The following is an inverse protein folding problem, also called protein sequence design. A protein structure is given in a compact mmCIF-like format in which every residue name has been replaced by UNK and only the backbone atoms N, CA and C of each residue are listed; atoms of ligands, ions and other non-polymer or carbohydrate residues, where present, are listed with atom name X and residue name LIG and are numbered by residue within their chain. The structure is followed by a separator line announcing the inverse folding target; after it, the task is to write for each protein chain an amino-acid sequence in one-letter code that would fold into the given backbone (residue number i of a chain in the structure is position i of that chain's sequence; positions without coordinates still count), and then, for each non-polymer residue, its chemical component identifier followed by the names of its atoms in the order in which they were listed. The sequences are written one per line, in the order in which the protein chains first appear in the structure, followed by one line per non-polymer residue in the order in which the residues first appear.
data_IF_204654513739
#
_entry.id   IF_204654513739
#
_cell.length_a   1.000
_cell.length_b   1.000
_cell.length_c   1.000
_cell.angle_alpha   90.00
_cell.angle_beta   90.00
_cell.angle_gamma   90.00
#
_symmetry.space_group_name_H-M   'P 1'
#
loop_
_entity.id
_entity.type
_entity.pdbx_description
1 polymer ?
#
# COMPACT_ATOMS: atom_id res chain seq x y z
N UNK A 1 41.06 22.09 -24.15
CA UNK A 1 39.92 23.44 -23.22
C UNK A 1 38.63 23.05 -23.76
N UNK A 2 37.97 22.59 -22.24
CA UNK A 2 37.15 22.21 -21.53
C UNK A 2 35.91 22.82 -22.78
N UNK A 3 34.26 22.95 -23.06
CA UNK A 3 33.32 22.73 -21.69
C UNK A 3 32.61 21.71 -22.55
N UNK A 4 31.76 21.00 -21.41
CA UNK A 4 30.58 19.89 -21.62
C UNK A 4 29.46 20.86 -22.34
N UNK A 5 28.43 19.88 -22.43
CA UNK A 5 27.01 20.13 -21.96
C UNK A 5 26.12 18.94 -22.18
N UNK A 6 25.57 18.18 -21.62
CA UNK A 6 24.76 17.41 -21.37
C UNK A 6 23.63 18.69 -20.89
N UNK A 7 22.55 18.82 -21.46
CA UNK A 7 21.42 17.82 -20.20
C UNK A 7 19.88 17.42 -20.69
N UNK A 8 18.74 16.74 -19.39
CA UNK A 8 17.91 16.78 -19.52
C UNK A 8 17.51 15.33 -19.94
N UNK A 9 17.51 14.18 -19.09
CA UNK A 9 16.73 12.86 -19.34
C UNK A 9 15.01 13.58 -19.43
N UNK A 10 14.60 13.25 -20.39
CA UNK A 10 13.27 14.28 -20.34
C UNK A 10 12.30 13.33 -19.45
N UNK A 11 11.75 14.02 -18.96
CA UNK A 11 10.63 13.47 -18.04
C UNK A 11 8.97 13.64 -18.83
N UNK A 12 9.09 12.02 -19.28
CA UNK A 12 8.08 11.87 -19.96
C UNK A 12 7.02 11.80 -19.20
N UNK A 13 5.80 13.22 -19.89
CA UNK A 13 4.83 13.53 -19.28
C UNK A 13 4.20 12.20 -18.36
N UNK A 14 3.46 12.50 -17.73
CA UNK A 14 2.73 11.04 -16.77
C UNK A 14 1.55 10.97 -18.16
N UNK A 15 1.42 9.47 -17.95
CA UNK A 15 0.67 8.80 -18.83
C UNK A 15 -1.46 9.89 -18.04
N UNK A 16 -1.99 10.26 -19.73
CA UNK A 16 -3.17 11.01 -19.35
C UNK A 16 -4.12 10.03 -18.54
N UNK A 17 -3.99 9.01 -18.70
CA UNK A 17 -5.18 7.82 -17.57
C UNK A 17 -3.77 7.54 -16.17
N UNK A 18 -3.17 8.11 -15.48
CA UNK A 18 -2.90 7.66 -14.43
C UNK A 18 -3.57 8.59 -13.19
N UNK A 19 -4.42 7.92 -13.12
CA UNK A 19 -5.19 8.66 -11.55
C UNK A 19 -4.58 8.55 -10.16
N UNK A 20 -3.07 7.81 -9.90
CA UNK A 20 -2.64 8.24 -8.43
C UNK A 20 -1.63 9.40 -8.56
N UNK A 21 -2.09 9.92 -7.17
CA UNK A 21 -1.46 11.18 -6.75
C UNK A 21 -0.36 11.15 -6.26
N UNK A 22 -0.02 10.10 -5.65
CA UNK A 22 1.12 9.75 -5.37
C UNK A 22 2.38 8.63 -6.23
N UNK A 23 3.43 8.80 -6.21
CA UNK A 23 4.28 7.36 -6.69
C UNK A 23 4.61 6.22 -5.94
N UNK A 24 4.14 5.61 -6.65
CA UNK A 24 4.59 3.99 -5.77
C UNK A 24 6.21 3.55 -5.87
N UNK A 25 6.85 3.47 -4.36
CA UNK A 25 8.42 2.57 -4.28
C UNK A 25 7.84 1.00 -4.26
N UNK A 26 8.37 0.45 -5.36
CA UNK A 26 8.50 -0.81 -4.91
C UNK A 26 9.28 -1.33 -3.70
N UNK A 27 8.58 -2.27 -3.16
CA UNK A 27 9.26 -2.73 -1.92
C UNK A 27 8.72 -4.08 -1.83
N UNK A 28 9.89 -4.91 -1.31
CA UNK A 28 9.43 -6.32 -0.91
C UNK A 28 9.95 -6.63 0.34
N UNK A 29 8.79 -6.75 1.39
CA UNK A 29 8.81 -7.09 2.72
C UNK A 29 7.77 -8.08 3.31
N UNK A 30 7.90 -7.76 4.80
CA UNK A 30 6.45 -8.44 5.58
C UNK A 30 5.47 -7.28 6.10
N UNK A 31 4.36 -7.70 5.79
CA UNK A 31 3.24 -6.49 6.54
C UNK A 31 2.35 -7.55 7.66
N UNK A 32 2.49 -7.18 8.60
CA UNK A 32 0.88 -7.81 9.45
C UNK A 32 -0.31 -6.88 9.29
N UNK A 33 -1.59 -7.79 9.21
CA UNK A 33 -2.52 -7.00 8.98
C UNK A 33 -3.24 -7.85 10.20
N UNK A 34 -4.23 -6.43 10.78
CA UNK A 34 -5.53 -7.04 11.77
C UNK A 34 -6.58 -6.09 11.73
N UNK A 35 -7.71 -6.80 11.27
CA UNK A 35 -8.97 -6.65 11.17
C UNK A 35 -9.80 -5.69 12.31
N UNK A 36 -9.95 -4.99 12.38
CA UNK A 36 -10.36 -3.87 13.86
C UNK A 36 -11.91 -4.02 13.79
N UNK A 37 -12.56 -4.67 13.35
CA UNK A 37 -13.96 -4.93 13.81
C UNK A 37 -14.04 -6.49 13.49
N UNK A 38 -13.44 -6.90 13.42
CA UNK A 38 -13.64 -8.47 13.42
C UNK A 38 -13.98 -8.75 15.26
N UNK A 39 -14.72 -9.39 15.14
CA UNK A 39 -15.53 -10.08 16.42
C UNK A 39 -14.69 -11.08 17.64
N UNK A 40 -14.15 -12.03 16.29
CA UNK A 40 -13.26 -12.85 16.58
C UNK A 40 -11.52 -12.48 16.88
N UNK A 41 -11.05 -12.76 17.78
CA UNK A 41 -9.36 -12.54 17.89
C UNK A 41 -8.87 -13.40 16.66
N UNK A 42 -8.72 -12.57 16.01
CA UNK A 42 -8.00 -13.38 14.50
C UNK A 42 -6.72 -12.78 14.72
N UNK A 43 -5.97 -13.82 14.59
CA UNK A 43 -4.44 -13.64 14.83
C UNK A 43 -3.53 -12.72 13.38
N UNK A 44 -2.99 -12.22 13.47
CA UNK A 44 -2.74 -10.97 12.84
C UNK A 44 -2.11 -11.49 11.04
N UNK A 45 -2.60 -11.26 10.18
CA UNK A 45 -2.63 -11.84 8.76
C UNK A 45 -1.58 -11.46 7.80
N UNK A 46 -0.25 -12.45 8.20
CA UNK A 46 1.04 -11.91 7.77
C UNK A 46 0.78 -11.79 5.98
N UNK A 47 1.44 -11.15 5.27
CA UNK A 47 1.04 -10.48 3.90
C UNK A 47 2.73 -10.14 3.30
N UNK A 48 2.59 -10.25 2.12
CA UNK A 48 4.11 -9.77 1.64
C UNK A 48 3.65 -8.38 1.00
N UNK A 49 4.52 -6.98 1.23
CA UNK A 49 4.28 -6.32 0.45
C UNK A 49 4.71 -6.33 -0.84
N UNK A 50 4.38 -5.28 -1.60
CA UNK A 50 4.42 -4.71 -2.87
C UNK A 50 5.26 -3.85 -2.99
N UNK A 51 4.13 -2.80 -2.85
CA UNK A 51 4.74 -1.38 -2.79
C UNK A 51 4.18 -0.68 -1.97
N UNK A 52 4.58 0.87 -1.38
CA UNK A 52 4.09 1.51 -0.99
C UNK A 52 4.86 3.01 -1.56
N UNK A 53 3.08 3.96 -0.91
CA UNK A 53 3.10 5.53 -1.49
C UNK A 53 3.28 5.97 0.37
N UNK A 54 3.53 7.43 0.15
CA UNK A 54 3.17 8.23 1.08
C UNK A 54 1.16 8.10 1.60
N UNK A 55 0.41 7.71 1.18
CA UNK A 55 -0.99 7.53 0.84
C UNK A 55 -1.33 5.91 1.45
N UNK A 56 -0.62 5.05 0.88
CA UNK A 56 -0.87 4.09 1.72
C UNK A 56 0.12 2.64 0.59
N UNK A 57 -0.63 1.49 0.08
CA UNK A 57 0.47 0.28 -0.04
C UNK A 57 -0.53 -0.72 -0.76
N UNK A 58 0.38 -1.76 -1.11
CA UNK A 58 -0.22 -3.07 -2.20
C UNK A 58 0.67 -4.05 -1.05
N UNK A 59 -0.69 -5.48 -1.12
CA UNK A 59 -0.13 -6.29 -0.01
C UNK A 59 -0.93 -7.50 -0.97
N UNK A 60 0.10 -8.74 -0.93
CA UNK A 60 -0.46 -9.81 -1.09
C UNK A 60 -0.09 -10.54 -0.02
N UNK A 61 -1.78 -11.87 -0.10
CA UNK A 61 -1.92 -12.35 0.84
C UNK A 61 -2.61 -13.53 0.67
N UNK A 62 -3.05 -14.56 1.48
CA UNK A 62 -3.57 -15.78 1.96
C UNK A 62 -5.46 -15.63 2.04
N UNK A 63 -5.49 -14.67 3.13
CA UNK A 63 -6.54 -14.45 3.41
C UNK A 63 -7.78 -13.82 2.64
N UNK A 64 -8.88 -14.45 2.54
CA UNK A 64 -10.26 -14.34 2.63
C UNK A 64 -11.26 -13.32 3.14
N UNK A 65 -10.53 -12.88 4.58
CA UNK A 65 -11.28 -12.04 5.20
C UNK A 65 -11.63 -10.56 4.60
N UNK A 66 -10.10 -10.23 4.04
CA UNK A 66 -10.02 -8.95 3.35
C UNK A 66 -10.94 -8.13 2.38
N UNK A 67 -11.87 -7.53 2.77
CA UNK A 67 -12.70 -7.31 2.08
C UNK A 67 -12.49 -5.40 1.68
N UNK A 68 -13.53 -4.96 0.62
CA UNK A 68 -13.20 -3.64 0.64
C UNK A 68 -14.19 -2.94 1.56
N UNK A 69 -13.41 -1.48 2.35
CA UNK A 69 -14.25 -0.78 3.47
C UNK A 69 -13.75 -0.74 5.05
N UNK A 70 -12.87 -2.45 4.95
CA UNK A 70 -12.70 -2.28 5.93
C UNK A 70 -11.40 -1.80 6.71
N UNK A 71 -11.41 -1.72 8.07
CA UNK A 71 -10.34 -1.14 8.33
C UNK A 71 -9.60 -2.27 9.18
N UNK A 72 -8.40 -1.92 8.85
CA UNK A 72 -7.05 -2.69 9.52
C UNK A 72 -5.92 -1.94 9.81
N UNK A 73 -5.39 -2.63 11.24
CA UNK A 73 -4.25 -1.99 12.03
C UNK A 73 -3.33 -2.80 11.12
N UNK A 74 -1.69 -1.92 10.18
CA UNK A 74 -1.14 -2.38 9.85
C UNK A 74 0.52 -2.43 10.77
N UNK A 75 1.13 -2.99 10.39
CA UNK A 75 2.59 -3.34 11.31
C UNK A 75 3.53 -3.79 9.92
N UNK A 76 4.82 -3.23 9.85
CA UNK A 76 5.48 -3.36 9.05
C UNK A 76 6.91 -3.08 9.71
N UNK A 77 8.39 -2.92 8.83
CA UNK A 77 9.44 -2.18 9.37
C UNK A 77 9.62 -1.07 9.55
N UNK A 78 9.08 -0.13 8.37
CA UNK A 78 8.80 1.61 8.37
C UNK A 78 8.37 1.94 9.24
N UNK A 79 7.00 0.79 10.12
CA UNK A 79 6.28 1.58 11.24
C UNK A 79 4.42 0.72 11.56
N UNK A 80 4.14 1.36 12.12
CA UNK A 80 2.68 0.84 12.32
C UNK A 80 1.56 1.90 12.34
N UNK A 81 0.38 1.56 12.23
CA UNK A 81 -0.97 2.69 11.30
C UNK A 81 -2.33 1.86 11.63
N UNK A 82 -2.94 2.68 10.86
CA UNK A 82 -4.68 1.90 10.56
C UNK A 82 -4.38 2.82 8.99
N UNK A 83 -5.30 0.96 8.28
CA UNK A 83 -5.41 1.30 6.58
C UNK A 83 -6.93 1.23 6.16
N UNK A 84 -7.66 1.58 5.17
CA UNK A 84 -8.33 0.76 4.81
C UNK A 84 -8.38 0.26 3.71
N UNK A 85 -9.02 -0.91 3.24
CA UNK A 85 -9.06 -1.71 2.35
C UNK A 85 -9.76 -1.07 0.96
N UNK A 86 -9.47 -0.68 0.22
CA UNK A 86 -10.05 0.32 -1.07
C UNK A 86 -10.00 -0.92 -1.68
N UNK A 87 -9.62 -2.16 -2.36
CA UNK A 87 -9.66 -2.89 -3.23
C UNK A 87 -9.23 -4.02 -3.18
N UNK A 88 -9.92 -5.29 -3.59
CA UNK A 88 -9.42 -6.49 -3.71
C UNK A 88 -9.33 -7.63 -4.90
N UNK A 89 -7.95 -8.07 -5.38
CA UNK A 89 -8.63 -9.24 -6.70
C UNK A 89 -7.57 -10.22 -6.27
N UNK A 90 -7.74 -11.11 -7.05
CA UNK A 90 -7.55 -12.86 -6.94
C UNK A 90 -6.62 -12.49 -8.26
N UNK A 91 -5.27 -13.61 -7.60
CA UNK A 91 -4.01 -13.48 -8.87
C UNK A 91 -3.43 -14.99 -8.51
N UNK A 92 -3.88 -15.73 -8.98
CA UNK A 92 -3.96 -16.92 -9.01
C UNK A 92 -4.13 -17.65 -7.50
N UNK A 93 -2.73 -18.01 -6.58
CA UNK A 93 -3.61 -18.87 -5.79
C UNK A 93 -3.76 -17.80 -4.55
N UNK A 94 -3.36 -16.77 -4.31
CA UNK A 94 -3.02 -15.29 -3.78
C UNK A 94 -4.50 -14.46 -3.88
N UNK A 95 -4.20 -12.89 -2.48
CA UNK A 95 -5.24 -12.37 -2.68
C UNK A 95 -4.29 -10.88 -3.14
N UNK A 96 -4.37 -10.02 -3.68
CA UNK A 96 -3.67 -8.78 -3.87
C UNK A 96 -4.93 -7.45 -3.22
N UNK A 97 -4.27 -7.03 -2.40
CA UNK A 97 -5.53 -5.98 -1.53
C UNK A 97 -4.51 -4.59 -1.55
N UNK A 98 -5.17 -3.44 -2.17
CA UNK A 98 -4.85 -1.89 -1.65
C UNK A 98 -5.19 -1.51 -0.34
N UNK A 99 -4.47 -0.47 0.00
CA UNK A 99 -4.54 -0.55 1.35
C UNK A 99 -4.35 1.38 1.04
N UNK A 100 -5.63 2.27 1.78
CA UNK A 100 -5.20 3.77 1.96
C UNK A 100 -5.18 3.75 3.26
N UNK A 101 -3.69 4.38 4.00
CA UNK A 101 -3.26 4.75 5.29
C UNK A 101 -4.80 5.70 5.94
N UNK A 102 -5.28 5.75 6.77
CA UNK A 102 -6.25 6.78 7.43
C UNK A 102 -4.73 7.47 8.31
N UNK A 103 -5.03 8.87 7.25
CA UNK A 103 -4.43 10.13 8.54
C UNK A 103 -5.06 9.78 10.25
N UNK A 104 -4.54 10.01 10.94
CA UNK A 104 -5.12 10.11 12.51
C UNK A 104 -5.25 11.39 12.26
N UNK A 105 -7.14 11.54 12.60
CA UNK A 105 -7.80 12.74 13.12
C UNK A 105 -7.24 13.13 14.29
N UNK A 106 -6.16 14.36 14.21
CA UNK A 106 -6.40 14.82 15.41
C UNK A 106 -7.43 15.42 15.84
N UNK A 107 -8.34 14.79 16.94
CA UNK A 107 -9.54 15.63 17.60
C UNK A 107 -8.82 16.66 18.39
N UNK A 108 -9.09 18.05 17.51
CA UNK A 108 -9.25 19.13 18.57
C UNK A 108 -10.26 19.72 19.34
#
# INVERSE_FOLDING_TARGET
MYLKQSPLVDCLPAHPEERRRNPRREVQGVIFLKILKSDLRSEPIRSCLIDLSAAGFRASHSSKELCSGQEVAFCHDAGKGMARVVWTRIVGQSVESGFLICQEKRKE
#
